data_IF_905558471040
#
_entry.id   IF_905558471040
#
_cell.length_a   1.000
_cell.length_b   1.000
_cell.length_c   1.000
_cell.angle_alpha   90.00
_cell.angle_beta   90.00
_cell.angle_gamma   90.00
#
_symmetry.space_group_name_H-M   'P 1'
#
loop_
_entity.id
_entity.type
_entity.pdbx_description
1 polymer ?
#
# COMPACT_ATOMS: atom_id res chain seq x y z
N UNK A 1 1.42 15.09 -3.27
CA UNK A 1 1.06 13.75 -3.41
C UNK A 1 -0.19 13.50 -3.54
N UNK A 2 -1.36 12.54 -4.22
CA UNK A 2 -2.12 12.13 -4.77
C UNK A 2 -2.59 11.51 -3.26
N UNK A 3 -4.13 11.32 -2.80
CA UNK A 3 -4.48 10.92 -1.83
C UNK A 3 -4.82 9.48 -2.33
N UNK A 4 -4.46 8.43 -1.51
CA UNK A 4 -4.62 6.91 -1.69
C UNK A 4 -5.37 6.32 -1.39
N UNK A 5 -6.09 5.17 -1.36
CA UNK A 5 -6.95 4.56 -1.48
C UNK A 5 -6.53 3.41 -0.30
N UNK A 6 -7.91 2.86 0.22
CA UNK A 6 -7.80 1.90 1.27
C UNK A 6 -7.53 0.61 0.26
N UNK A 7 -6.86 0.02 0.48
CA UNK A 7 -7.04 -1.38 -0.43
C UNK A 7 -7.95 -2.43 0.13
N UNK A 8 -9.36 -3.06 -0.40
CA UNK A 8 -10.04 -4.06 -0.24
C UNK A 8 -9.61 -4.96 -0.96
N UNK A 9 -10.13 -6.17 -0.02
CA UNK A 9 -10.39 -6.40 1.30
C UNK A 9 -9.22 -6.39 2.27
N UNK A 10 -9.66 -5.47 3.52
CA UNK A 10 -8.71 -5.10 4.19
C UNK A 10 -7.94 -6.77 4.71
N UNK A 11 -6.32 -6.08 5.01
CA UNK A 11 -5.31 -6.90 5.56
C UNK A 11 -5.52 -7.01 6.68
N UNK A 12 -5.36 -8.28 7.39
CA UNK A 12 -4.60 -8.30 8.83
C UNK A 12 -3.98 -7.85 9.18
N UNK A 13 -2.70 -8.22 8.33
CA UNK A 13 -1.32 -7.09 8.71
C UNK A 13 -0.64 -7.09 7.95
N UNK A 14 0.57 -6.84 7.96
CA UNK A 14 1.70 -6.39 6.68
C UNK A 14 1.78 -7.93 6.33
N UNK A 15 2.52 -8.49 7.27
CA UNK A 15 2.81 -10.27 6.51
C UNK A 15 2.13 -10.59 5.13
N UNK A 16 0.60 -10.48 5.47
CA UNK A 16 -0.63 -11.35 4.71
C UNK A 16 -0.10 -9.95 3.35
N UNK A 17 -0.29 -9.06 3.74
CA UNK A 17 -0.05 -7.79 2.27
C UNK A 17 1.08 -8.03 1.62
N UNK A 18 1.79 -8.43 2.23
CA UNK A 18 3.63 -8.98 1.65
C UNK A 18 3.62 -10.22 1.24
N UNK A 19 2.62 -10.55 1.43
CA UNK A 19 2.42 -12.42 0.23
C UNK A 19 1.78 -12.02 -0.98
N UNK A 20 0.57 -11.17 -0.45
CA UNK A 20 -0.65 -11.08 -1.72
C UNK A 20 0.57 -9.64 -2.78
N UNK A 21 1.19 -8.92 -2.58
CA UNK A 21 2.38 -8.16 -3.18
C UNK A 21 3.52 -8.46 -3.10
N UNK A 22 3.96 -9.31 -3.52
CA UNK A 22 5.72 -10.19 -3.14
C UNK A 22 6.53 -9.18 -4.07
N UNK A 23 6.32 -8.55 -4.90
CA UNK A 23 7.69 -8.03 -5.68
C UNK A 23 7.33 -6.93 -5.26
N UNK A 24 8.65 -6.02 -5.58
CA UNK A 24 9.14 -4.69 -5.10
C UNK A 24 9.23 -3.77 -6.20
N UNK A 25 8.14 -2.83 -6.43
CA UNK A 25 8.93 -1.78 -7.39
C UNK A 25 9.78 -0.67 -6.89
N UNK A 26 10.50 -0.29 -7.60
CA UNK A 26 11.71 0.55 -7.29
C UNK A 26 11.50 1.96 -7.89
N UNK A 27 10.26 2.43 -8.74
CA UNK A 27 9.43 3.33 -9.14
C UNK A 27 8.56 3.86 -8.31
N UNK A 28 8.50 3.58 -7.18
CA UNK A 28 7.27 3.09 -5.81
C UNK A 28 6.73 4.84 -6.01
N UNK A 29 5.52 5.16 -6.36
CA UNK A 29 4.22 6.27 -6.40
C UNK A 29 4.01 6.53 -4.28
N UNK A 30 4.18 7.72 -4.00
CA UNK A 30 4.34 8.45 -2.85
C UNK A 30 2.65 8.63 -2.59
N UNK A 31 1.76 8.24 -2.07
CA UNK A 31 0.77 8.57 -1.59
C UNK A 31 0.25 8.89 -0.13
N UNK A 32 -0.72 9.64 0.07
CA UNK A 32 -1.31 9.97 1.08
C UNK A 32 -2.40 9.00 1.51
N UNK A 33 -1.89 8.78 3.09
CA UNK A 33 -2.72 7.36 3.24
C UNK A 33 -4.48 8.02 3.86
N UNK A 34 -5.53 7.75 3.44
CA UNK A 34 -7.08 8.47 3.53
C UNK A 34 -7.14 8.81 5.03
N UNK A 35 -6.47 7.62 6.10
CA UNK A 35 -7.16 7.61 7.42
C UNK A 35 -5.92 9.18 8.12
N UNK A 36 -5.19 8.67 8.24
CA UNK A 36 -4.05 9.37 8.90
C UNK A 36 -3.34 10.59 8.30
N UNK A 37 -3.29 10.78 6.71
CA UNK A 37 -2.74 11.66 6.01
C UNK A 37 -1.34 11.58 5.93
N UNK A 38 -0.96 10.47 6.15
CA UNK A 38 0.83 10.23 6.74
C UNK A 38 1.21 9.83 5.13
N UNK A 39 2.35 10.09 4.68
CA UNK A 39 2.80 9.57 3.27
C UNK A 39 3.26 8.62 3.48
N UNK A 40 2.59 7.47 2.40
CA UNK A 40 2.70 6.18 2.38
C UNK A 40 3.56 5.82 1.02
N UNK A 41 4.51 5.07 1.08
CA UNK A 41 5.51 4.79 -0.37
C UNK A 41 4.24 3.63 -0.42
N UNK A 42 4.21 3.52 -2.13
CA UNK A 42 3.39 1.82 -2.95
C UNK A 42 4.53 1.38 -3.82
N UNK A 43 5.56 0.60 -2.76
CA UNK A 43 6.34 -0.08 -3.31
C UNK A 43 6.49 -1.12 -3.19
N UNK A 44 5.19 -1.49 -3.38
CA UNK A 44 4.57 -3.07 -3.28
C UNK A 44 4.14 -3.34 -4.30
N UNK A 45 4.30 -4.84 -5.00
CA UNK A 45 3.66 -4.88 -6.73
C UNK A 45 2.70 -6.42 -6.38
N UNK A 46 1.55 -6.27 -6.75
CA UNK A 46 1.16 -8.02 -6.82
C UNK A 46 1.91 -8.47 -8.31
N UNK A 47 1.26 -9.82 -8.82
CA UNK A 47 2.28 -10.43 -10.18
C UNK A 47 1.16 -9.29 -11.01
N UNK A 48 -0.26 -9.51 -11.06
CA UNK A 48 -1.01 -8.79 -11.53
C UNK A 48 -0.68 -6.95 -12.85
N UNK A 49 0.32 -6.51 -11.51
CA UNK A 49 0.58 -5.19 -11.79
C UNK A 49 -0.02 -4.28 -10.80
N UNK A 50 -0.79 -4.93 -9.79
CA UNK A 50 -1.31 -3.63 -8.82
C UNK A 50 -0.24 -3.20 -7.68
N UNK A 51 -0.11 -1.69 -7.81
CA UNK A 51 0.47 -1.41 -6.22
C UNK A 51 0.03 -1.06 -5.27
N UNK A 52 0.76 -1.29 -3.92
CA UNK A 52 0.56 -1.06 -2.96
C UNK A 52 1.35 -0.61 -2.17
N UNK A 53 1.27 -0.14 -0.86
CA UNK A 53 1.64 0.32 0.28
C UNK A 53 1.65 0.27 1.50
N UNK A 54 2.18 -0.17 2.56
CA UNK A 54 1.87 -0.42 4.34
C UNK A 54 1.49 1.43 4.73
N UNK A 55 0.78 1.10 5.29
CA UNK A 55 0.60 2.81 6.63
C UNK A 55 0.98 2.13 8.13
N UNK A 56 2.34 2.34 8.41
CA UNK A 56 2.41 1.77 9.69
C UNK A 56 1.29 2.63 10.70
N UNK A 57 1.06 3.87 10.27
CA UNK A 57 0.19 4.59 11.62
C UNK A 57 -1.38 3.83 11.47
N UNK A 58 -1.90 3.51 10.63
CA UNK A 58 -3.03 2.90 10.60
C UNK A 58 -3.18 1.00 10.42
N UNK A 59 -2.13 0.77 10.39
CA UNK A 59 -2.04 -0.41 9.98
C UNK A 59 -2.64 -1.18 9.45
N UNK A 60 -2.57 -0.56 8.01
CA UNK A 60 -3.77 -1.17 7.00
C UNK A 60 -2.99 -0.15 5.50
N UNK A 61 -3.29 -1.43 4.59
CA UNK A 61 -2.51 -1.21 3.10
C UNK A 61 -3.32 -0.55 2.44
N UNK A 62 -2.85 0.19 1.77
CA UNK A 62 -3.23 1.65 0.52
C UNK A 62 -3.07 1.31 -0.89
N UNK A 63 -3.51 1.87 -1.75
CA UNK A 63 -3.41 1.88 -3.40
C UNK A 63 -3.22 3.16 -3.62
N UNK A 64 -2.87 3.31 -4.82
CA UNK A 64 -2.84 4.64 -6.01
C UNK A 64 -4.95 4.85 -5.94
#
# INVERSE_FOLDING_TARGET
MQAGNWLQPRYPNKSIFEKDYPNIDTSAMGVRCPGCAADVRLNRKTVNGRIGGWCNKCDRAVAA
#
